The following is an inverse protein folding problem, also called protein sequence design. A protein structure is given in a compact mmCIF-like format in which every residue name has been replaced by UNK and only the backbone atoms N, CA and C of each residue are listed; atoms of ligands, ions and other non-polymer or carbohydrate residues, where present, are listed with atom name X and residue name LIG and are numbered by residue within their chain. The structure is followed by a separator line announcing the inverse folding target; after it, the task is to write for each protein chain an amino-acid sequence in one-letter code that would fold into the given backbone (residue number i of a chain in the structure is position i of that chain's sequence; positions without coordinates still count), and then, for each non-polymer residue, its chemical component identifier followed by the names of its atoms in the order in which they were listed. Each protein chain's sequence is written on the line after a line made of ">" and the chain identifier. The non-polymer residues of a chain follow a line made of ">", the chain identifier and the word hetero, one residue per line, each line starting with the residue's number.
data_IF_501738691980
#
_entry.id   IF_501738691980
#
_cell.length_a   1.000
_cell.length_b   1.000
_cell.length_c   1.000
_cell.angle_alpha   90.00
_cell.angle_beta   90.00
_cell.angle_gamma   90.00
#
_symmetry.space_group_name_H-M   'P 1'
#
loop_
_entity.id
_entity.type
_entity.pdbx_description
1 polymer ?
#
# COMPACT_ATOMS: atom_id res chain seq x y z
N UNK A 1 -6.51 30.82 -73.31
CA UNK A 1 -5.75 30.05 -72.40
C UNK A 1 -6.37 30.33 -71.12
N UNK A 2 -6.99 29.89 -70.13
CA UNK A 2 -7.05 29.86 -69.02
C UNK A 2 -6.21 28.45 -68.35
N UNK A 3 -5.37 28.47 -67.68
CA UNK A 3 -4.40 27.35 -67.07
C UNK A 3 -5.04 27.45 -65.35
N UNK A 4 -6.20 26.65 -64.88
CA UNK A 4 -6.53 26.20 -63.86
C UNK A 4 -5.68 25.28 -63.33
N UNK A 5 -4.87 25.79 -61.72
CA UNK A 5 -4.31 25.66 -60.77
C UNK A 5 -4.98 24.67 -59.65
N UNK A 6 -5.52 23.63 -59.56
CA UNK A 6 -5.80 22.56 -58.64
C UNK A 6 -4.61 22.42 -57.28
N UNK A 7 -5.21 23.60 -56.46
CA UNK A 7 -4.70 23.17 -55.56
C UNK A 7 -5.48 22.15 -54.50
N UNK A 8 -4.79 20.96 -54.09
CA UNK A 8 -5.20 20.28 -53.74
C UNK A 8 -4.30 20.25 -51.99
N UNK A 9 -5.23 20.65 -51.22
CA UNK A 9 -5.16 20.85 -49.77
C UNK A 9 -5.36 19.17 -49.06
N UNK A 10 -4.17 18.58 -48.71
CA UNK A 10 -4.54 16.97 -48.26
C UNK A 10 -4.58 18.35 -46.63
N UNK A 11 -5.56 17.62 -45.94
CA UNK A 11 -5.97 17.58 -44.70
C UNK A 11 -5.52 16.54 -43.94
N UNK A 12 -4.57 16.65 -42.85
CA UNK A 12 -4.04 15.51 -42.33
C UNK A 12 -4.66 15.26 -41.14
N UNK A 13 -5.61 14.49 -40.84
CA UNK A 13 -5.87 13.91 -39.20
C UNK A 13 -5.20 13.30 -38.87
N UNK A 14 -4.78 14.18 -37.89
CA UNK A 14 -4.13 13.78 -36.57
C UNK A 14 -4.77 13.34 -35.65
N UNK A 15 -5.31 12.07 -36.05
CA UNK A 15 -5.47 10.87 -34.61
C UNK A 15 -4.67 11.36 -33.58
N UNK A 16 -5.12 12.39 -32.54
CA UNK A 16 -4.75 12.75 -31.38
C UNK A 16 -5.50 11.14 -30.81
N UNK A 17 -4.53 9.87 -30.53
CA UNK A 17 -4.75 8.76 -29.65
C UNK A 17 -4.55 9.54 -28.24
N UNK A 18 -5.92 9.55 -27.30
CA UNK A 18 -5.82 10.32 -26.09
C UNK A 18 -5.49 8.37 -25.33
N UNK A 19 -4.06 8.42 -25.10
CA UNK A 19 -3.60 8.04 -23.63
C UNK A 19 -4.75 8.33 -22.68
N UNK A 20 -5.33 7.36 -23.06
CA UNK A 20 -5.86 7.39 -21.19
C UNK A 20 -5.13 6.56 -19.91
N UNK A 21 -4.68 7.31 -19.54
CA UNK A 21 -3.48 6.73 -18.28
C UNK A 21 -4.49 6.12 -17.32
N UNK A 22 -4.16 4.36 -17.81
CA UNK A 22 -5.22 3.86 -16.86
C UNK A 22 -5.20 3.83 -15.13
N UNK A 23 -6.15 4.23 -14.66
CA UNK A 23 -6.03 4.48 -13.62
C UNK A 23 -5.59 3.27 -12.71
N UNK A 24 -5.03 3.43 -11.51
CA UNK A 24 -3.80 2.26 -11.43
C UNK A 24 -4.48 2.15 -9.97
N UNK A 25 -5.09 0.68 -9.56
CA UNK A 25 -6.29 0.29 -8.60
C UNK A 25 -5.41 -1.17 -8.33
N UNK A 26 -5.89 -1.35 -6.98
CA UNK A 26 -5.89 -2.88 -6.45
C UNK A 26 -6.37 -2.80 -4.99
N UNK A 27 -5.68 -3.95 -4.41
CA UNK A 27 -6.42 -4.11 -3.43
C UNK A 27 -5.27 -4.31 -1.99
N UNK A 28 -5.11 -3.84 -0.84
CA UNK A 28 -4.72 -3.61 0.27
C UNK A 28 -4.56 -4.39 0.82
N UNK A 29 -3.58 -4.91 1.81
CA UNK A 29 -3.68 -6.06 3.25
C UNK A 29 -2.50 -5.60 4.14
N UNK A 30 -2.85 -5.10 5.39
CA UNK A 30 -1.87 -4.99 6.78
C UNK A 30 -2.35 -5.73 7.77
N UNK A 31 -1.54 -5.76 8.76
CA UNK A 31 -1.39 -6.48 9.82
C UNK A 31 -0.47 -5.80 10.73
N UNK A 32 -0.55 -5.20 11.99
CA UNK A 32 0.47 -4.98 13.08
C UNK A 32 0.77 -5.79 13.75
N UNK A 33 1.54 -5.54 15.11
CA UNK A 33 1.93 -5.83 16.07
C UNK A 33 1.19 -5.67 17.36
N UNK A 34 -0.03 -4.66 16.89
CA UNK A 34 -0.85 -4.10 17.79
C UNK A 34 -2.18 -3.70 17.39
N UNK A 35 -3.23 -4.14 18.21
CA UNK A 35 -4.71 -4.21 17.62
C UNK A 35 -5.17 -2.62 16.88
N UNK A 36 -5.77 -2.64 15.80
CA UNK A 36 -6.26 -1.59 15.29
C UNK A 36 -7.66 -0.96 15.69
N UNK A 37 -8.58 -2.17 15.87
CA UNK A 37 -9.58 -2.46 16.06
C UNK A 37 -9.82 -2.20 18.19
N UNK A 38 -9.84 -1.21 18.65
CA UNK A 38 -9.97 -1.28 19.86
C UNK A 38 -10.23 -0.02 20.96
N UNK A 39 -10.82 0.11 21.78
CA UNK A 39 -11.09 0.87 22.55
C UNK A 39 -10.14 1.58 23.11
N UNK A 40 -10.48 3.03 23.47
CA UNK A 40 -9.43 4.38 23.64
C UNK A 40 -8.58 3.85 24.41
N UNK A 41 -9.25 3.20 25.67
CA UNK A 41 -8.74 2.82 27.37
C UNK A 41 -7.71 1.58 27.02
N UNK A 42 -7.51 1.02 26.02
CA UNK A 42 -7.06 -0.15 25.58
C UNK A 42 -5.32 -0.15 24.88
N UNK A 43 -5.79 1.00 24.23
CA UNK A 43 -4.84 1.41 23.19
C UNK A 43 -3.52 1.63 23.91
N UNK A 44 -2.46 1.24 23.33
CA UNK A 44 -1.17 1.26 23.75
C UNK A 44 -0.88 0.61 25.40
N UNK A 45 -2.17 0.26 25.65
CA UNK A 45 -2.37 -0.31 27.04
C UNK A 45 -1.86 -1.54 27.88
N UNK A 46 -1.13 -2.28 26.72
CA UNK A 46 -0.56 -3.76 27.20
C UNK A 46 0.65 -3.42 27.48
N UNK A 47 0.92 -3.45 29.06
CA UNK A 47 2.59 -2.87 29.12
C UNK A 47 3.63 -4.18 28.66
N UNK A 48 4.95 -3.14 28.27
CA UNK A 48 5.91 -3.84 27.50
C UNK A 48 5.45 -3.93 26.02
N UNK A 49 4.77 -3.65 25.52
CA UNK A 49 4.08 -4.05 24.28
C UNK A 49 4.32 -2.74 23.40
N UNK A 50 5.32 -2.74 22.89
CA UNK A 50 5.40 -1.99 21.25
C UNK A 50 4.50 -2.28 20.39
N UNK A 51 3.89 -1.58 19.17
CA UNK A 51 3.24 -1.55 18.19
C UNK A 51 3.65 -1.44 16.78
N UNK A 52 5.10 -1.75 16.95
CA UNK A 52 5.96 -1.59 15.86
C UNK A 52 6.44 -2.10 14.82
N UNK A 53 5.69 -3.32 14.65
CA UNK A 53 6.16 -4.78 13.39
C UNK A 53 4.85 -4.21 12.62
N UNK A 54 4.94 -4.34 10.86
CA UNK A 54 3.82 -4.51 10.27
C UNK A 54 4.49 -5.03 9.03
N UNK A 55 2.99 -5.81 8.98
CA UNK A 55 3.02 -6.26 7.17
C UNK A 55 2.00 -5.50 6.54
N UNK A 56 2.62 -5.34 5.34
CA UNK A 56 2.02 -4.69 4.33
C UNK A 56 1.92 -5.39 2.67
N UNK A 57 1.05 -5.41 1.96
CA UNK A 57 0.73 -5.36 0.62
C UNK A 57 0.18 -4.60 -0.16
N UNK A 58 0.38 -4.63 -1.68
CA UNK A 58 -0.38 -4.06 -2.10
C UNK A 58 -0.26 -5.16 -3.54
N UNK A 59 -1.82 -5.55 -4.07
CA UNK A 59 -1.57 -5.79 -5.51
C UNK A 59 -2.35 -5.29 -6.38
N UNK A 60 -1.70 -5.11 -7.74
CA UNK A 60 -2.11 -4.17 -8.84
C UNK A 60 -3.09 -4.77 -9.48
N UNK A 61 -4.48 -4.93 -9.40
CA UNK A 61 -5.94 -5.04 -10.52
C UNK A 61 -5.64 -4.88 -11.58
N UNK A 62 -5.20 -3.74 -11.30
CA UNK A 62 -4.88 -2.85 -13.03
C UNK A 62 -4.34 -1.66 -13.01
N UNK A 63 -3.29 -1.61 -13.93
CA UNK A 63 -3.03 0.02 -14.07
C UNK A 63 -1.01 -0.23 -14.29
N UNK A 64 -0.62 1.27 -14.50
CA UNK A 64 0.60 1.17 -14.78
C UNK A 64 0.93 2.32 -13.42
N UNK A 65 2.43 2.10 -13.23
CA UNK A 65 3.16 3.12 -12.66
C UNK A 65 4.44 3.89 -13.58
N UNK A 66 4.31 5.02 -13.21
CA UNK A 66 5.32 5.46 -14.27
C UNK A 66 5.30 5.31 -15.67
N UNK A 67 4.69 5.09 -16.18
CA UNK A 67 4.00 4.40 -17.89
C UNK A 67 4.32 2.42 -17.95
N UNK A 68 5.06 2.58 -16.58
CA UNK A 68 5.30 0.69 -16.49
C UNK A 68 3.67 -0.15 -16.01
N UNK A 69 3.20 -1.23 -16.75
CA UNK A 69 2.15 -1.65 -16.28
C UNK A 69 2.35 -2.90 -15.40
N UNK A 70 1.46 -2.52 -14.31
CA UNK A 70 1.55 -3.37 -13.15
C UNK A 70 0.60 -4.74 -13.06
N UNK A 71 -0.75 -5.11 -13.83
CA UNK A 71 -1.37 -5.74 -13.86
C UNK A 71 -1.01 -7.27 -13.33
N UNK A 72 -1.57 -7.16 -11.86
CA UNK A 72 -1.98 -8.54 -11.82
C UNK A 72 -0.55 -9.36 -10.97
N UNK A 73 0.51 -8.08 -10.22
CA UNK A 73 1.71 -8.38 -9.72
C UNK A 73 1.22 -7.48 -8.30
N UNK A 74 2.14 -8.07 -7.51
CA UNK A 74 2.27 -8.12 -5.53
C UNK A 74 2.93 -7.51 -5.39
N UNK A 75 3.48 -6.42 -4.37
CA UNK A 75 4.20 -6.10 -3.68
C UNK A 75 4.11 -6.17 -2.05
N UNK A 76 5.19 -6.98 -1.47
CA UNK A 76 4.76 -7.12 0.44
C UNK A 76 5.45 -6.05 0.90
N UNK A 77 5.97 -5.46 2.08
CA UNK A 77 6.75 -5.06 2.98
C UNK A 77 6.41 -5.38 4.50
N UNK A 78 7.56 -6.12 5.01
CA UNK A 78 7.30 -5.99 6.80
C UNK A 78 8.19 -4.86 7.03
N UNK A 79 7.78 -4.48 7.98
CA UNK A 79 8.59 -3.03 8.64
C UNK A 79 8.48 -3.35 10.15
N UNK A 80 9.57 -2.36 10.62
CA UNK A 80 10.42 -2.38 11.92
C UNK A 80 10.15 -0.76 12.39
N UNK A 81 10.01 -0.46 12.96
CA UNK A 81 8.91 1.26 13.41
C UNK A 81 10.11 1.10 14.77
N UNK A 82 10.44 2.55 15.17
CA UNK A 82 10.87 3.15 16.55
C UNK A 82 10.24 2.60 17.83
N UNK A 83 8.83 3.37 17.66
CA UNK A 83 7.57 3.06 18.44
C UNK A 83 6.29 2.63 17.47
N UNK A 84 4.88 2.40 18.39
CA UNK A 84 3.89 2.01 17.76
C UNK A 84 3.31 2.77 16.56
N UNK A 85 3.14 2.04 15.51
CA UNK A 85 2.66 2.44 14.15
C UNK A 85 0.98 3.35 14.38
N UNK A 86 0.90 4.15 13.84
CA UNK A 86 -0.11 4.75 14.07
C UNK A 86 -0.24 5.49 14.81
N UNK A 87 0.05 5.66 16.34
CA UNK A 87 0.03 6.46 17.47
C UNK A 87 0.31 7.91 17.52
N UNK A 88 -0.37 8.95 17.52
CA UNK A 88 -0.19 10.00 17.24
C UNK A 88 0.52 10.62 18.19
N UNK A 89 0.75 10.38 19.54
CA UNK A 89 1.86 10.71 20.16
C UNK A 89 3.61 10.23 20.40
N UNK A 90 3.23 9.48 19.48
CA UNK A 90 4.81 8.80 19.19
C UNK A 90 5.33 9.26 18.15
N UNK A 91 6.92 8.98 17.37
CA UNK A 91 7.32 9.11 16.27
C UNK A 91 7.92 7.64 16.29
N UNK A 92 6.97 7.31 15.25
CA UNK A 92 7.80 5.92 14.45
C UNK A 92 8.78 5.97 14.16
N UNK A 93 9.42 6.90 13.36
CA UNK A 93 10.68 6.92 12.97
C UNK A 93 11.93 7.04 13.29
N UNK A 94 13.07 6.64 12.51
CA UNK A 94 13.44 5.92 11.66
C UNK A 94 12.82 4.70 11.38
N UNK A 95 12.00 4.12 10.55
CA UNK A 95 11.64 2.67 10.28
C UNK A 95 12.59 2.15 8.87
N UNK A 96 12.56 0.71 9.77
CA UNK A 96 13.49 0.07 8.29
C UNK A 96 12.19 -1.13 7.90
N UNK A 97 12.62 -1.61 6.55
CA UNK A 97 11.79 -2.24 5.72
C UNK A 97 12.49 -3.16 5.15
N UNK A 98 11.79 -4.37 4.53
CA UNK A 98 12.12 -5.28 4.00
C UNK A 98 11.09 -5.57 2.83
N UNK A 99 11.84 -5.40 1.69
CA UNK A 99 10.24 -5.53 0.27
C UNK A 99 10.32 -7.01 0.35
N UNK A 100 9.61 -7.16 -0.45
CA UNK A 100 9.16 -8.85 -1.19
C UNK A 100 8.48 -8.47 -1.77
N UNK A 101 9.45 -8.68 -3.49
CA UNK A 101 8.77 -8.32 -4.59
C UNK A 101 8.48 -9.26 -5.45
N UNK A 102 6.96 -9.66 -6.37
CA UNK A 102 6.89 -10.92 -6.95
C UNK A 102 8.10 -11.00 -8.05
N UNK A 103 8.36 -12.62 -7.53
CA UNK A 103 9.30 -12.86 -8.49
C UNK A 103 9.11 -13.05 -10.46
N UNK A 104 7.36 -13.15 -10.48
CA UNK A 104 7.12 -13.20 -11.78
C UNK A 104 6.89 -11.66 -12.45
N UNK A 105 7.60 -10.87 -11.74
CA UNK A 105 7.89 -9.28 -12.63
C UNK A 105 9.35 -9.31 -12.99
N UNK A 106 8.67 -8.42 -14.13
CA UNK A 106 10.58 -8.21 -15.27
C UNK A 106 11.28 -7.60 -14.06
N UNK A 107 12.53 -7.37 -14.73
CA UNK A 107 13.15 -5.57 -13.95
C UNK A 107 12.63 -4.91 -13.83
N UNK A 108 12.13 -3.82 -14.84
CA UNK A 108 11.35 -2.99 -15.05
C UNK A 108 9.99 -2.88 -14.21
N UNK A 109 9.25 -3.88 -14.02
CA UNK A 109 8.32 -4.25 -13.33
C UNK A 109 8.79 -4.25 -11.89
N UNK A 110 10.13 -4.83 -11.59
CA UNK A 110 10.06 -5.27 -10.42
C UNK A 110 10.34 -3.45 -9.68
N UNK A 111 11.00 -2.63 -10.21
CA UNK A 111 11.48 -1.17 -10.40
C UNK A 111 10.12 -0.04 -9.78
N UNK A 112 9.35 -0.28 -10.61
CA UNK A 112 8.10 0.41 -10.83
C UNK A 112 7.33 -0.29 -9.41
N UNK A 113 7.25 -1.49 -9.40
CA UNK A 113 6.50 -2.00 -7.90
C UNK A 113 7.41 -1.53 -6.66
N UNK A 114 8.71 -1.35 -6.53
CA UNK A 114 9.26 -0.90 -5.34
C UNK A 114 8.83 0.58 -5.19
N UNK A 115 9.15 1.46 -6.49
CA UNK A 115 8.88 2.84 -6.42
C UNK A 115 7.24 2.71 -5.66
N UNK A 116 6.51 2.06 -6.24
CA UNK A 116 4.33 2.22 -6.12
C UNK A 116 4.64 2.25 -4.32
N UNK A 117 5.30 0.69 -3.90
CA UNK A 117 5.11 0.67 -2.19
C UNK A 117 5.79 1.78 -1.61
N UNK A 118 7.41 2.67 -2.36
CA UNK A 118 7.29 3.53 -1.58
C UNK A 118 6.49 4.58 -1.46
N UNK A 119 5.78 4.91 -2.19
CA UNK A 119 5.15 6.00 -2.62
C UNK A 119 3.63 5.54 -1.67
N UNK A 120 3.07 4.68 -1.45
CA UNK A 120 1.94 4.38 -0.82
C UNK A 120 2.44 3.88 0.40
N UNK A 121 3.48 3.24 1.35
CA UNK A 121 3.97 3.40 1.98
C UNK A 121 4.67 4.80 2.72
N UNK A 122 4.80 5.69 2.45
CA UNK A 122 5.64 6.44 2.80
C UNK A 122 6.93 6.27 3.65
N UNK A 123 7.06 7.70 4.19
CA UNK A 123 8.30 7.44 5.58
C UNK A 123 8.64 5.85 5.88
N UNK A 124 7.65 4.98 6.13
CA UNK A 124 7.68 3.77 6.03
C UNK A 124 8.78 3.08 5.37
N UNK A 125 8.73 3.13 4.62
CA UNK A 125 9.72 2.39 3.52
C UNK A 125 10.60 3.08 3.01
N UNK A 126 11.18 4.86 3.47
CA UNK A 126 12.02 5.45 3.19
C UNK A 126 13.38 4.55 3.20
N UNK A 127 13.47 3.54 4.02
CA UNK A 127 14.64 2.89 4.53
C UNK A 127 14.67 1.44 4.24
N UNK A 128 14.63 1.26 2.83
CA UNK A 128 14.94 -0.26 2.59
C UNK A 128 15.91 -1.23 2.76
N UNK A 129 16.52 -1.89 3.89
CA UNK A 129 17.21 -2.20 4.75
C UNK A 129 17.27 -4.19 3.62
N UNK A 130 16.44 -4.55 2.84
CA UNK A 130 16.66 -5.52 1.91
C UNK A 130 14.92 -5.91 1.01
N UNK A 131 15.65 -6.44 0.01
CA UNK A 131 14.65 -6.62 -0.97
C UNK A 131 14.84 -8.26 -1.70
N UNK A 132 13.67 -8.74 -1.31
CA UNK A 132 13.33 -10.35 -1.27
C UNK A 132 12.66 -10.73 -2.98
N UNK A 133 12.87 -10.95 -3.83
CA UNK A 133 11.97 -11.61 -4.87
C UNK A 133 11.48 -13.13 -4.98
N UNK A 134 10.77 -13.23 -4.41
CA UNK A 134 9.87 -14.13 -4.05
C UNK A 134 8.12 -14.16 -4.74
N UNK A 135 7.56 -15.69 -4.89
CA UNK A 135 5.90 -15.38 -5.44
C UNK A 135 5.00 -14.51 -4.28
N UNK A 136 4.52 -13.66 -4.62
CA UNK A 136 3.44 -12.78 -3.61
C UNK A 136 2.32 -12.99 -4.20
N UNK A 137 1.64 -13.38 -3.20
CA UNK A 137 -0.20 -13.87 -3.34
C UNK A 137 -0.94 -12.81 -2.44
N UNK A 138 -1.94 -11.72 -2.94
CA UNK A 138 -3.01 -11.71 -2.05
C UNK A 138 -3.88 -11.61 -2.90
N UNK A 139 -5.20 -12.01 -2.33
CA UNK A 139 -6.31 -13.08 -2.36
C UNK A 139 -7.09 -11.83 -1.36
N UNK A 140 -8.12 -11.01 -1.67
CA UNK A 140 -8.70 -9.75 -1.27
C UNK A 140 -10.41 -10.34 -1.53
N UNK A 141 -11.44 -10.13 -0.81
CA UNK A 141 -12.76 -10.89 -1.29
C UNK A 141 -13.41 -9.38 -2.00
N UNK A 142 -14.04 -10.00 -3.02
CA UNK A 142 -14.84 -8.84 -4.12
C UNK A 142 -15.29 -8.36 -2.85
N UNK A 143 -16.34 -8.77 -1.89
CA UNK A 143 -17.06 -7.35 -0.87
C UNK A 143 -15.66 -7.87 0.68
N UNK A 144 -15.67 -6.67 0.81
CA UNK A 144 -14.60 -6.26 1.78
C UNK A 144 -15.22 -6.68 3.60
N UNK A 145 -16.41 -6.50 3.17
CA UNK A 145 -17.21 -7.46 4.58
C UNK A 145 -16.98 -8.30 4.51
N UNK A 146 -16.39 -9.68 3.71
CA UNK A 146 -16.34 -10.45 4.02
C UNK A 146 -15.03 -11.03 5.08
N UNK A 147 -14.19 -9.91 4.72
CA UNK A 147 -12.51 -9.99 5.52
C UNK A 147 -11.99 -11.21 5.74
N UNK A 148 -12.14 -11.79 4.93
CA UNK A 148 -11.43 -13.08 4.82
C UNK A 148 -10.13 -12.73 3.60
N UNK A 149 -9.37 -12.14 3.89
CA UNK A 149 -8.43 -11.71 3.03
C UNK A 149 -7.28 -12.62 3.38
N UNK A 150 -5.65 -13.09 2.26
CA UNK A 150 -5.15 -13.91 2.53
C UNK A 150 -3.79 -13.06 1.93
N UNK A 151 -2.20 -12.78 2.42
CA UNK A 151 -1.51 -12.80 1.78
C UNK A 151 -0.36 -14.08 2.04
N UNK A 152 0.70 -14.60 0.93
CA UNK A 152 1.77 -15.30 1.29
C UNK A 152 2.67 -14.56 0.14
N UNK A 153 3.78 -14.43 0.86
CA UNK A 153 4.98 -13.76 0.18
C UNK A 153 6.26 -15.35 0.17
N UNK A 154 6.30 -15.61 -0.55
CA UNK A 154 7.16 -17.22 -0.21
C UNK A 154 6.49 -17.87 0.61
N UNK A 155 8.02 -18.14 1.63
CA UNK A 155 8.01 -18.71 3.69
C UNK A 155 8.30 -17.46 4.23
N UNK A 156 8.42 -15.98 3.73
CA UNK A 156 8.82 -15.18 4.80
C UNK A 156 7.80 -14.26 5.09
N UNK A 157 6.57 -14.34 4.47
CA UNK A 157 5.68 -13.70 5.55
C UNK A 157 4.23 -14.03 5.40
N UNK A 158 3.49 -14.47 6.01
CA UNK A 158 1.38 -14.81 5.66
C UNK A 158 1.18 -13.52 6.79
N UNK A 159 -0.42 -13.22 6.15
CA UNK A 159 -1.56 -12.80 6.57
C UNK A 159 -2.38 -13.26 6.56
N UNK A 160 -3.43 -14.27 7.40
CA UNK A 160 -4.88 -14.61 7.33
C UNK A 160 -5.74 -13.93 7.94
N UNK A 161 -6.82 -13.47 7.51
CA UNK A 161 -7.86 -12.34 8.08
C UNK A 161 -9.20 -12.60 8.71
N UNK A 162 -10.10 -12.57 8.97
CA UNK A 162 -11.27 -12.81 9.20
C UNK A 162 -12.00 -11.70 9.05
N UNK A 163 -13.85 -11.56 9.02
CA UNK A 163 -14.10 -10.40 9.19
C UNK A 163 -14.24 -10.28 10.88
N UNK A 164 -14.27 -8.94 11.58
CA UNK A 164 -14.82 -8.32 12.85
C UNK A 164 -16.30 -9.37 13.05
N UNK A 165 -16.81 -9.48 14.27
CA UNK A 165 -17.69 -10.17 14.54
C UNK A 165 -18.16 -9.53 16.04
N UNK A 166 -19.50 -9.92 16.43
CA UNK A 166 -19.75 -9.31 17.87
C UNK A 166 -18.91 -9.63 18.84
N UNK A 167 -18.18 -10.95 18.92
CA UNK A 167 -17.74 -11.67 20.12
C UNK A 167 -15.85 -10.89 20.57
N UNK A 168 -15.59 -10.21 19.32
CA UNK A 168 -14.52 -9.50 19.35
C UNK A 168 -14.27 -7.94 19.85
N UNK A 169 -15.26 -7.88 21.07
CA UNK A 169 -15.84 -6.59 22.02
C UNK A 169 -15.15 -7.23 22.91
N UNK A 170 -14.56 -6.38 23.88
CA UNK A 170 -14.09 -6.64 25.09
C UNK A 170 -14.77 -5.75 25.75
N UNK A 171 -15.20 -4.47 25.36
CA UNK A 171 -15.87 -3.29 26.48
C UNK A 171 -16.91 -3.05 25.82
N UNK A 172 -17.47 -3.58 24.73
CA UNK A 172 -18.66 -2.29 23.50
C UNK A 172 -17.59 -1.18 23.03
N UNK A 173 -17.05 -0.54 23.46
CA UNK A 173 -16.37 1.16 23.22
C UNK A 173 -15.17 0.98 22.12
N UNK A 174 -15.07 -0.37 21.25
CA UNK A 174 -14.09 -0.49 20.88
C UNK A 174 -14.35 0.35 19.28
N UNK A 175 -13.69 1.05 18.50
CA UNK A 175 -13.54 1.78 17.39
C UNK A 175 -12.28 0.91 16.53
N UNK A 176 -12.10 2.40 15.46
CA UNK A 176 -11.12 1.69 14.19
C UNK A 176 -9.92 3.01 15.22
N UNK A 177 -9.03 2.50 16.05
CA UNK A 177 -8.65 3.62 16.91
C UNK A 177 -6.78 4.14 16.07
N UNK A 178 -6.54 3.21 15.05
CA UNK A 178 -5.37 3.70 14.29
C UNK A 178 -5.61 3.48 13.29
N UNK A 179 -5.43 4.08 11.93
CA UNK A 179 -5.32 4.86 10.70
C UNK A 179 -4.80 3.56 10.10
N UNK A 180 -5.43 2.95 8.54
CA UNK A 180 -4.78 2.20 7.93
C UNK A 180 -2.61 3.27 7.54
N UNK A 181 -2.02 2.26 7.73
CA UNK A 181 -0.99 2.71 6.83
C UNK A 181 -0.52 3.03 5.50
N UNK A 182 -1.65 3.04 4.79
CA UNK A 182 -1.35 3.44 3.40
C UNK A 182 -2.68 4.18 2.97
N UNK A 183 -2.44 5.28 1.89
CA UNK A 183 -3.49 5.90 1.82
C UNK A 183 -4.08 4.70 0.97
N UNK A 184 -6.04 4.51 1.67
CA UNK A 184 -6.60 3.32 0.72
C UNK A 184 -8.36 4.29 0.82
N UNK A 185 -8.88 3.93 -0.41
CA UNK A 185 -10.23 4.58 -0.52
C UNK A 185 -11.42 3.98 0.25
N UNK A 186 -11.01 2.60 0.34
CA UNK A 186 -12.05 2.05 1.47
C UNK A 186 -11.23 1.15 2.41
N UNK A 187 -11.19 1.09 3.58
CA UNK A 187 -10.81 0.00 4.38
C UNK A 187 -11.71 -0.73 5.65
N UNK A 188 -11.78 -1.73 5.63
CA UNK A 188 -12.26 -2.42 6.73
C UNK A 188 -11.01 -3.31 7.81
N UNK A 189 -11.30 -2.86 9.05
CA UNK A 189 -10.94 -3.43 10.19
C UNK A 189 -10.91 -5.05 10.20
N UNK A 190 -9.79 -5.79 10.06
CA UNK A 190 -10.36 -7.53 10.66
C UNK A 190 -9.01 -7.86 11.75
N UNK A 191 -9.58 -9.43 11.66
CA UNK A 191 -8.93 -9.68 13.01
C UNK A 191 -7.91 -10.60 12.05
N UNK A 192 -6.50 -10.24 12.32
CA UNK A 192 -5.44 -11.39 11.88
C UNK A 192 -5.45 -12.47 12.56
N UNK A 193 -5.91 -13.60 11.20
CA UNK A 193 -5.64 -15.11 11.97
C UNK A 193 -4.64 -15.42 12.29
N UNK A 194 -3.64 -15.17 11.48
CA UNK A 194 -1.72 -15.23 11.65
C UNK A 194 -1.45 -13.85 11.38
N UNK A 195 -0.36 -13.70 11.35
CA UNK A 195 0.73 -12.77 11.24
C UNK A 195 1.71 -13.00 11.33
N UNK A 196 2.65 -13.15 10.48
CA UNK A 196 3.83 -13.96 10.03
C UNK A 196 4.99 -13.22 9.77
N UNK A 197 6.00 -12.85 9.88
CA UNK A 197 7.43 -12.75 9.30
C UNK A 197 8.79 -13.27 9.76
N UNK A 198 8.90 -14.39 8.79
CA UNK A 198 10.10 -15.04 9.02
C UNK A 198 11.36 -14.70 7.94
N UNK A 199 11.65 -13.38 8.01
CA UNK A 199 12.22 -13.10 6.76
C UNK A 199 13.41 -12.34 7.33
N UNK A 200 14.90 -11.85 6.68
CA UNK A 200 15.87 -11.44 7.56
C UNK A 200 16.06 -10.08 7.08
N UNK A 201 16.65 -9.60 7.69
CA UNK A 201 17.31 -7.48 7.58
C UNK A 201 16.69 -7.17 8.53
N UNK A 202 15.17 -6.92 9.18
CA UNK A 202 14.56 -6.44 10.34
C UNK A 202 15.56 -6.91 11.84
N UNK A 203 16.71 -7.70 12.00
CA UNK A 203 16.88 -8.31 13.14
C UNK A 203 15.91 -8.87 13.95
N UNK A 204 14.51 -9.37 13.61
CA UNK A 204 13.29 -9.51 14.42
C UNK A 204 12.23 -10.50 13.30
N UNK A 205 11.80 -11.82 14.41
CA UNK A 205 10.90 -12.76 13.41
C UNK A 205 9.73 -11.94 14.08
N UNK A 206 8.43 -12.11 13.74
CA UNK A 206 7.17 -12.86 14.73
C UNK A 206 6.27 -13.09 14.21
N UNK A 207 5.31 -14.07 15.09
CA UNK A 207 4.13 -14.65 14.94
C UNK A 207 3.17 -14.32 15.37
N UNK A 208 1.87 -13.71 15.27
CA UNK A 208 0.63 -13.65 16.42
C UNK A 208 -0.45 -14.12 15.52
N UNK A 209 -1.28 -14.25 16.93
CA UNK A 209 -2.30 -14.85 16.31
C UNK A 209 -3.91 -14.27 17.32
N UNK A 210 -4.81 -14.03 15.99
CA UNK A 210 -6.28 -13.92 16.65
C UNK A 210 -6.47 -12.05 17.40
N UNK A 211 -5.30 -11.46 16.66
CA UNK A 211 -5.53 -9.67 17.05
C UNK A 211 -6.63 -8.54 16.14
N UNK A 212 -7.19 -8.17 16.44
CA UNK A 212 -7.73 -7.10 15.61
C UNK A 212 -6.84 -5.73 15.34
N UNK A 213 -5.96 -6.67 14.55
CA UNK A 213 -4.66 -5.91 14.13
C UNK A 213 -4.75 -5.24 12.69
N UNK A 214 -5.60 -6.31 11.57
CA UNK A 214 -5.57 -6.03 10.47
C UNK A 214 -6.44 -4.83 9.15
N UNK A 215 -6.04 -4.46 8.66
CA UNK A 215 -7.05 -3.79 7.08
C UNK A 215 -7.07 -4.44 6.44
N UNK A 216 -7.82 -4.79 6.00
CA UNK A 216 -7.97 -4.63 4.24
C UNK A 216 -8.45 -3.76 3.25
N UNK A 217 -8.38 -3.43 2.33
CA UNK A 217 -8.69 -2.17 1.46
C UNK A 217 -8.26 -2.42 0.07
N UNK A 218 -8.83 -1.59 -0.17
CA UNK A 218 -8.88 -0.67 -1.80
C UNK A 218 -8.09 0.35 -2.00
N UNK A 219 -6.93 0.47 -3.14
CA UNK A 219 -6.08 1.53 -3.40
C UNK A 219 -6.87 2.23 -4.79
N UNK A 220 -6.44 3.21 -5.13
CA UNK A 220 -6.23 3.94 -6.86
C UNK A 220 -5.90 5.28 -6.58
N UNK A 221 -4.52 4.99 -7.51
CA UNK A 221 -4.04 6.37 -8.17
C UNK A 221 -4.51 6.28 -9.42
N UNK A 222 -5.19 7.77 -9.17
CA UNK A 222 -5.29 8.85 -10.75
C UNK A 222 -4.41 9.26 -10.96
N UNK A 223 -4.48 9.81 -12.73
CA UNK A 223 -3.43 9.88 -13.72
C UNK A 223 -2.78 11.41 -13.35
N UNK A 224 -3.57 11.82 -12.19
CA UNK A 224 -3.16 13.12 -11.48
C UNK A 224 -1.55 13.40 -10.85
N UNK A 225 -1.34 12.28 -10.13
CA UNK A 225 0.37 11.71 -9.44
C UNK A 225 1.41 11.76 -9.87
N UNK A 226 1.20 12.18 -11.19
CA UNK A 226 2.35 11.91 -12.34
C UNK A 226 2.50 13.55 -12.84
N UNK A 227 2.08 14.76 -11.90
CA UNK A 227 2.05 15.95 -12.65
C UNK A 227 2.86 16.85 -11.25
N UNK A 228 4.19 16.17 -11.38
CA UNK A 228 5.08 18.15 -10.58
C UNK A 228 5.21 17.75 -9.22
N UNK A 229 6.27 17.38 -8.64
CA UNK A 229 7.30 18.16 -7.78
C UNK A 229 7.98 19.34 -7.89
N UNK A 230 7.77 20.05 -9.06
CA UNK A 230 7.95 21.22 -9.94
C UNK A 230 7.09 22.34 -9.69
N UNK A 231 6.10 22.56 -8.85
CA UNK A 231 5.37 23.72 -9.04
C UNK A 231 4.74 24.20 -7.57
N UNK A 232 5.55 24.02 -6.83
CA UNK A 232 5.71 24.25 -5.60
C UNK A 232 6.45 25.24 -5.50
N UNK A 233 6.93 26.26 -6.12
CA UNK A 233 7.52 27.70 -5.34
C UNK A 233 6.91 28.43 -5.24
N UNK A 234 6.19 29.31 -4.17
CA UNK A 234 5.55 30.55 -4.06
C UNK A 234 6.76 31.68 -4.70
N UNK A 235 5.49 31.91 -6.06
CA UNK A 235 6.58 32.98 -6.22
C UNK A 235 6.12 34.24 -5.11
N UNK A 236 7.71 34.95 -4.90
CA UNK A 236 8.07 36.06 -4.22
C UNK A 236 7.67 37.65 -4.75
N UNK A 237 6.54 38.38 -4.01
CA UNK A 237 6.21 39.13 -4.33
C UNK A 237 7.17 40.49 -4.25
N UNK A 238 7.42 40.95 -5.82
CA UNK A 238 8.55 42.21 -5.88
C UNK A 238 7.76 42.87 -4.73
N UNK A 239 8.59 43.97 -4.11
CA UNK A 239 8.38 44.83 -3.35
C UNK A 239 8.63 46.17 -3.94
N UNK A 240 7.76 46.98 -3.73
CA UNK A 240 8.41 48.38 -3.64
C UNK A 240 8.03 49.06 -2.63
#
# INVERSE_FOLDING_TARGET
>A
MRKSVFLSVAFALSLAVSLHAQQLRGDYIESRSTDVYVAQCFANGEVGLTGNFALMAWHVEAGAWNGVKLDGLTIAAAVRARATLGDPYSDPYPAQAVLMVDNAASPKQREALIALAQHEGGRLLENVVRVDYVPVVLDVPADLHEGGAVLRAGRLATIVTRPLNHHDHICGNESNYYPPLSNVDHAMSAVALTDEFQGEGLDSHWTSHGRRSAYIGRFSEGSAAMATSADLLPAHPAGN
#
